data_IF_110247553366
#
_entry.id   IF_110247553366
#
_cell.length_a   1.000
_cell.length_b   1.000
_cell.length_c   1.000
_cell.angle_alpha   90.00
_cell.angle_beta   90.00
_cell.angle_gamma   90.00
#
_symmetry.space_group_name_H-M   'P 1'
#
loop_
_entity.id
_entity.type
_entity.pdbx_description
1 polymer ?
#
# COMPACT_ATOMS: atom_id res chain seq x y z
N UNK A 1 -14.42 15.84 4.03
CA UNK A 1 -12.88 14.42 4.25
C UNK A 1 -12.76 13.33 3.79
N UNK A 2 -12.08 13.04 2.73
CA UNK A 2 -11.69 12.34 2.18
C UNK A 2 -10.50 11.24 3.05
N UNK A 3 -10.33 10.24 3.56
CA UNK A 3 -9.24 9.71 4.15
C UNK A 3 -9.72 8.63 4.35
N UNK A 4 -8.28 7.84 4.45
CA UNK A 4 -8.49 5.95 4.08
C UNK A 4 -7.46 5.61 4.88
N UNK A 5 -7.59 4.87 5.69
CA UNK A 5 -6.20 3.82 6.58
C UNK A 5 -6.21 2.63 6.03
N UNK A 6 -5.43 1.77 5.60
CA UNK A 6 -5.33 0.59 5.18
C UNK A 6 -3.77 -0.17 5.82
N UNK A 7 -4.14 -1.10 6.28
CA UNK A 7 -2.78 -2.27 6.51
C UNK A 7 -2.79 -3.36 5.63
N UNK A 8 -1.99 -3.91 4.96
CA UNK A 8 -1.75 -5.16 4.40
C UNK A 8 -0.81 -5.17 3.79
N UNK A 9 -0.75 -6.37 3.19
CA UNK A 9 0.87 -6.55 2.30
C UNK A 9 1.20 -6.13 0.92
N UNK A 10 1.96 -5.67 0.93
CA UNK A 10 2.46 -5.36 -0.89
C UNK A 10 2.13 -6.45 -2.08
N UNK A 11 1.87 -6.59 -2.89
CA UNK A 11 1.67 -7.35 -3.75
C UNK A 11 3.31 -7.99 -4.37
N UNK A 12 3.55 -6.82 -4.82
CA UNK A 12 5.04 -6.92 -5.81
C UNK A 12 5.76 -5.95 -4.69
N UNK A 13 7.17 -5.97 -5.69
CA UNK A 13 8.24 -5.06 -5.05
C UNK A 13 7.98 -3.62 -6.06
N UNK A 14 7.63 -2.53 -5.31
CA UNK A 14 7.39 -1.28 -5.38
C UNK A 14 8.67 -0.61 -6.32
N UNK A 15 8.39 -0.53 -7.72
CA UNK A 15 9.55 0.12 -8.11
C UNK A 15 9.23 1.68 -8.43
N UNK A 16 10.35 2.40 -8.76
CA UNK A 16 9.99 4.35 -9.29
C UNK A 16 9.98 3.96 -10.82
N UNK A 17 8.85 5.19 -10.90
CA UNK A 17 8.67 5.35 -12.08
C UNK A 17 8.27 7.09 -12.25
N UNK A 18 8.43 7.20 -13.26
CA UNK A 18 8.88 8.48 -14.03
C UNK A 18 7.79 9.00 -15.03
N UNK A 19 6.90 9.46 -15.06
CA UNK A 19 5.57 10.45 -15.77
C UNK A 19 6.39 10.51 -16.54
N UNK A 20 5.47 11.05 -17.75
CA UNK A 20 5.67 12.01 -18.88
C UNK A 20 6.27 13.88 -18.56
N UNK A 21 5.80 14.19 -17.69
CA UNK A 21 5.99 15.51 -16.97
C UNK A 21 6.97 15.32 -15.50
N UNK A 22 7.86 14.57 -16.00
CA UNK A 22 9.19 14.00 -14.88
C UNK A 22 8.66 13.97 -13.33
N UNK A 23 7.39 13.99 -13.34
CA UNK A 23 6.66 13.27 -11.72
C UNK A 23 7.44 11.95 -11.78
N UNK A 24 7.42 11.72 -10.40
CA UNK A 24 8.16 10.43 -9.49
C UNK A 24 7.09 10.08 -8.99
N UNK A 25 6.70 8.53 -9.20
CA UNK A 25 5.73 7.78 -9.01
C UNK A 25 5.87 5.93 -8.89
N UNK A 26 4.85 5.55 -7.64
CA UNK A 26 4.96 4.39 -7.38
C UNK A 26 3.46 3.87 -7.36
N UNK A 27 3.74 2.66 -7.81
CA UNK A 27 2.48 1.99 -7.96
C UNK A 27 2.38 0.33 -7.60
N UNK A 28 1.66 0.14 -6.33
CA UNK A 28 1.33 -1.41 -6.11
C UNK A 28 0.06 -1.81 -5.61
N UNK A 29 -0.09 -2.81 -5.96
CA UNK A 29 -1.47 -3.38 -5.31
C UNK A 29 -1.27 -3.93 -3.91
N UNK A 30 -2.50 -3.26 -2.63
CA UNK A 30 -2.33 -4.03 -1.15
C UNK A 30 -3.27 -5.07 -1.56
N UNK A 31 -2.80 -5.78 -0.75
CA UNK A 31 -3.86 -6.91 0.10
C UNK A 31 -4.17 -6.51 1.62
N UNK A 32 -5.60 -6.65 0.97
CA UNK A 32 -5.93 -6.22 2.76
C UNK A 32 -7.06 -7.63 3.19
N UNK A 33 -6.89 -7.97 4.44
CA UNK A 33 -7.74 -9.42 4.51
C UNK A 33 -8.64 -8.65 5.96
N UNK A 34 -9.93 -9.17 5.12
CA UNK A 34 -10.74 -9.30 5.66
C UNK A 34 -11.29 -9.50 7.20
N UNK A 35 -11.55 -8.35 8.26
CA UNK A 35 -11.87 -9.10 9.74
C UNK A 35 -12.15 -10.60 9.67
N UNK A 36 -13.21 -10.83 8.61
CA UNK A 36 -13.94 -12.50 8.97
C UNK A 36 -13.60 -12.75 7.95
N UNK A 37 -13.49 -14.13 7.51
CA UNK A 37 -13.05 -15.39 6.66
C UNK A 37 -11.84 -15.03 6.10
N UNK A 38 -12.14 -15.89 4.81
CA UNK A 38 -10.67 -15.74 4.33
C UNK A 38 -10.50 -14.38 3.02
N UNK A 39 -11.02 -13.96 2.52
CA UNK A 39 -10.99 -13.09 1.63
C UNK A 39 -10.40 -11.76 2.05
N UNK A 40 -10.11 -11.40 0.36
CA UNK A 40 -9.06 -9.81 0.68
C UNK A 40 -9.56 -9.20 -0.33
N UNK A 41 -9.08 -8.05 0.02
CA UNK A 41 -9.76 -7.13 -0.67
C UNK A 41 -8.38 -6.40 -1.56
N UNK A 42 -8.20 -5.76 -2.60
CA UNK A 42 -7.26 -5.53 -3.11
C UNK A 42 -7.56 -3.97 -3.73
N UNK A 43 -6.60 -3.07 -3.31
CA UNK A 43 -6.45 -2.01 -3.29
C UNK A 43 -5.11 -1.48 -4.13
N UNK A 44 -5.37 -0.52 -4.77
CA UNK A 44 -4.43 0.01 -5.91
C UNK A 44 -3.95 1.19 -5.19
N UNK A 45 -2.95 1.42 -5.03
CA UNK A 45 -2.18 3.00 -3.87
C UNK A 45 -0.90 3.21 -4.76
N UNK A 46 -1.33 4.63 -4.99
CA UNK A 46 0.24 5.13 -5.81
C UNK A 46 0.56 6.20 -4.40
N UNK A 47 2.02 6.43 -4.51
CA UNK A 47 2.74 7.27 -4.15
C UNK A 47 3.36 8.12 -4.90
N UNK A 48 3.31 9.50 -4.49
CA UNK A 48 4.16 10.83 -5.63
C UNK A 48 5.67 11.25 -4.88
N UNK A 49 6.45 11.69 -6.12
CA UNK A 49 7.74 12.23 -5.17
C UNK A 49 8.38 11.68 -3.78
N UNK A 50 8.62 12.25 -3.29
CA UNK A 50 9.88 11.93 -2.10
C UNK A 50 9.01 10.46 -1.26
N UNK A 51 7.97 10.45 -1.50
CA UNK A 51 7.75 9.40 -0.52
C UNK A 51 7.80 8.01 -1.71
N UNK A 52 7.70 8.19 -2.73
CA UNK A 52 7.77 7.49 -3.90
C UNK A 52 9.48 6.92 -3.20
N UNK A 53 9.95 7.60 -3.66
CA UNK A 53 11.60 7.55 -3.88
C UNK A 53 12.47 6.85 -2.80
N UNK A 54 11.86 7.59 -1.85
CA UNK A 54 12.18 7.56 -0.36
C UNK A 54 12.08 6.07 0.62
N UNK A 55 10.79 6.33 0.36
CA UNK A 55 10.09 5.06 1.25
C UNK A 55 9.73 3.90 0.35
N UNK A 56 8.69 4.03 -0.52
CA UNK A 56 7.96 3.12 -1.24
C UNK A 56 8.72 2.31 -1.78
N UNK A 57 9.56 3.04 -2.86
CA UNK A 57 10.30 1.75 -3.61
C UNK A 57 11.54 1.27 -3.00
N UNK A 58 12.19 1.78 -1.85
CA UNK A 58 12.96 1.26 -1.21
C UNK A 58 12.95 -0.04 -0.27
N UNK A 59 11.93 0.14 0.21
CA UNK A 59 11.54 -0.39 1.21
C UNK A 59 10.05 -1.45 1.12
N UNK A 60 9.49 -1.26 0.42
CA UNK A 60 8.39 -1.85 -0.24
C UNK A 60 8.66 -3.18 -0.89
N UNK A 61 8.70 -4.43 -0.57
CA UNK A 61 8.66 -5.28 -1.26
C UNK A 61 7.20 -6.12 -1.31
N UNK A 62 7.49 -7.41 -2.04
CA UNK A 62 6.39 -8.30 -2.46
C UNK A 62 6.22 -9.09 -0.92
N UNK A 63 5.02 -8.87 -0.43
CA UNK A 63 5.03 -9.34 1.26
C UNK A 63 5.48 -8.36 1.94
N UNK A 64 5.41 -7.54 2.06
CA UNK A 64 6.02 -6.46 2.79
C UNK A 64 4.68 -6.39 3.59
N UNK A 65 4.54 -6.28 5.32
CA UNK A 65 3.25 -5.69 5.06
C UNK A 65 3.63 -3.97 6.10
N UNK A 66 3.08 -3.31 5.89
CA UNK A 66 2.52 -1.87 5.28
C UNK A 66 1.31 -1.24 5.99
N UNK A 67 1.27 -0.07 6.32
CA UNK A 67 0.00 0.90 6.69
C UNK A 67 0.41 2.02 5.93
N UNK A 68 -0.90 2.00 4.99
CA UNK A 68 -1.18 3.20 3.75
C UNK A 68 -2.05 4.15 4.85
N UNK A 69 -1.78 5.48 4.37
CA UNK A 69 -2.62 6.57 5.01
C UNK A 69 -3.30 7.36 3.41
N UNK A 70 -3.83 8.09 3.02
CA UNK A 70 -4.71 8.76 2.09
C UNK A 70 -5.84 8.89 1.86
N UNK A 71 -6.07 9.17 0.80
CA UNK A 71 -7.44 9.54 0.38
C UNK A 71 -7.78 8.89 -1.08
N UNK A 72 -9.07 7.91 -1.02
CA UNK A 72 -9.95 7.52 -2.15
C UNK A 72 -9.88 8.30 -3.29
N UNK A 73 -9.50 8.17 -4.26
CA UNK A 73 -9.77 9.00 -5.54
C UNK A 73 -10.17 8.04 -6.51
N UNK A 74 -10.71 9.00 -7.78
CA UNK A 74 -11.02 8.18 -8.79
C UNK A 74 -10.31 8.72 -9.98
N UNK A 75 -9.82 7.64 -11.40
CA UNK A 75 -9.99 8.45 -12.58
C UNK A 75 -11.09 7.97 -13.43
N UNK A 76 -11.45 8.75 -14.17
CA UNK A 76 -12.56 8.61 -15.25
C UNK A 76 -11.34 8.56 -16.64
N UNK A 77 -11.97 7.20 -17.24
CA UNK A 77 -11.75 7.39 -18.46
C UNK A 77 -12.69 6.68 -19.65
N UNK A 78 -12.40 6.61 -20.72
CA UNK A 78 -12.67 6.01 -21.86
C UNK A 78 -12.58 5.38 -22.27
N UNK A 79 -13.66 3.83 -22.87
CA UNK A 79 -12.97 2.78 -23.40
C UNK A 79 -13.06 3.23 -24.84
N UNK A 80 -12.97 2.21 -25.67
CA UNK A 80 -12.59 1.72 -26.68
C UNK A 80 -13.83 1.85 -27.89
N UNK A 81 -15.12 1.31 -26.81
CA UNK A 81 -16.33 1.14 -27.25
C UNK A 81 -16.95 2.59 -27.21
N UNK A 82 -16.59 3.61 -26.35
CA UNK A 82 -17.45 4.68 -26.09
C UNK A 82 -17.55 5.07 -24.85
N UNK A 83 -17.82 3.88 -24.06
CA UNK A 83 -18.52 3.90 -22.46
C UNK A 83 -17.46 4.50 -22.14
N UNK A 84 -17.84 5.25 -20.75
CA UNK A 84 -17.02 5.88 -19.87
C UNK A 84 -16.93 4.80 -18.15
N UNK A 85 -15.91 4.74 -18.03
CA UNK A 85 -15.28 4.23 -17.28
C UNK A 85 -14.53 4.60 -15.58
N UNK A 86 -14.63 4.33 -14.33
CA UNK A 86 -14.33 4.51 -13.53
C UNK A 86 -13.35 3.98 -12.76
N UNK A 87 -11.98 3.89 -12.30
CA UNK A 87 -11.34 3.51 -11.62
C UNK A 87 -10.55 4.18 -10.01
N UNK A 88 -10.99 3.41 -9.53
CA UNK A 88 -10.32 3.89 -7.69
C UNK A 88 -8.96 3.83 -7.00
N UNK A 89 -7.82 4.22 -6.35
CA UNK A 89 -6.78 4.21 -6.21
C UNK A 89 -7.03 5.01 -4.98
N UNK A 90 -6.03 4.03 -4.27
CA UNK A 90 -5.54 5.60 -2.96
C UNK A 90 -4.41 5.99 -3.25
N UNK A 91 -4.91 7.52 -2.68
CA UNK A 91 -3.55 8.56 -3.02
C UNK A 91 -2.84 8.47 -1.66
N UNK A 92 -1.50 7.68 -1.78
CA UNK A 92 -1.11 7.70 -0.33
C UNK A 92 -0.38 9.21 0.23
N UNK A 93 -0.52 9.07 1.38
CA UNK A 93 0.01 10.67 1.85
C UNK A 93 0.56 10.21 2.65
N UNK A 94 0.81 8.72 3.10
CA UNK A 94 1.65 8.70 4.39
C UNK A 94 1.70 6.66 4.30
N UNK A 95 3.10 6.56 4.49
CA UNK A 95 3.25 5.14 4.20
C UNK A 95 4.97 4.50 5.71
N UNK A 96 4.35 3.94 6.29
CA UNK A 96 5.05 2.95 7.03
C UNK A 96 5.05 1.60 6.95
N UNK A 97 6.35 1.22 6.78
CA UNK A 97 6.75 -0.21 7.02
C UNK A 97 6.31 -0.78 8.41
N UNK A 98 5.41 -2.05 8.42
CA UNK A 98 5.34 -2.75 9.51
C UNK A 98 6.16 -3.70 9.82
N UNK A 99 6.47 -4.60 8.63
CA UNK A 99 7.31 -5.97 8.56
C UNK A 99 7.96 -6.06 7.07
N UNK A 100 8.91 -6.72 6.96
CA UNK A 100 9.66 -7.20 5.75
C UNK A 100 9.48 -9.41 6.12
N UNK A 101 9.68 -9.61 4.52
CA UNK A 101 9.69 -11.41 5.20
C UNK A 101 10.97 -11.28 6.04
N UNK A 102 12.27 -10.57 5.53
CA UNK A 102 13.35 -10.97 5.83
C UNK A 102 13.46 -11.12 7.42
N UNK A 103 12.35 -10.00 8.13
CA UNK A 103 12.52 -9.66 9.86
C UNK A 103 11.54 -10.67 10.83
N UNK A 104 11.16 -11.54 9.89
CA UNK A 104 9.78 -12.92 10.52
C UNK A 104 10.91 -13.17 11.60
N UNK A 105 11.94 -13.82 11.49
CA UNK A 105 12.67 -14.34 13.08
C UNK A 105 13.06 -14.02 13.39
N UNK A 106 13.47 -12.58 13.05
CA UNK A 106 13.54 -11.31 14.05
C UNK A 106 12.53 -11.02 15.11
N UNK A 107 11.44 -10.38 14.60
CA UNK A 107 9.99 -10.42 14.95
C UNK A 107 9.60 -11.16 16.17
N UNK A 108 10.12 -12.53 16.34
CA UNK A 108 9.72 -13.58 17.10
C UNK A 108 10.49 -13.43 18.26
N UNK A 109 11.86 -13.00 18.61
CA UNK A 109 11.88 -12.68 19.89
C UNK A 109 11.52 -11.67 20.57
N UNK A 110 10.91 -10.68 19.89
CA UNK A 110 10.31 -9.85 21.13
C UNK A 110 8.64 -9.88 21.11
N UNK A 111 8.38 -10.56 20.44
CA UNK A 111 6.91 -10.79 20.22
C UNK A 111 5.93 -10.76 21.38
N UNK A 112 6.75 -11.86 22.20
CA UNK A 112 6.32 -12.71 23.82
C UNK A 112 5.34 -11.29 24.80
N UNK A 113 7.03 -10.33 24.56
CA UNK A 113 7.10 -9.44 25.38
C UNK A 113 5.61 -8.38 24.84
N UNK A 114 5.44 -8.04 23.64
CA UNK A 114 4.69 -7.14 23.15
C UNK A 114 3.08 -7.78 23.42
N UNK A 115 3.17 -9.08 22.48
CA UNK A 115 1.90 -9.52 22.92
C UNK A 115 0.59 -9.38 23.49
N UNK A 116 1.29 -10.02 25.25
CA UNK A 116 0.64 -9.78 26.63
C UNK A 116 -0.06 -8.59 27.02
N UNK A 117 0.82 -7.65 26.29
CA UNK A 117 1.14 -6.09 27.13
C UNK A 117 0.15 -5.48 26.10
N UNK A 118 -0.16 -5.68 24.71
CA UNK A 118 -1.39 -4.82 24.46
C UNK A 118 -2.44 -4.91 24.48
N UNK A 119 -3.19 -3.56 25.11
CA UNK A 119 -4.36 -4.09 25.42
C UNK A 119 -5.58 -3.96 24.24
N UNK A 120 -4.71 -3.67 23.18
CA UNK A 120 -5.85 -3.34 21.90
C UNK A 120 -5.96 -4.38 20.69
#
# INVERSE_FOLDING_TARGET
MNRIVLIGNSQKDVELETSKNGIKFAKFGLAVKRRSGDKVDWFECVCYNKLAENVASVYVKKGTKIVVSGSMESNEFTKADGSKSKSWFVNVADLEVLSSKKDESEKTEWVPVDSGDLPF
#
